data_IF_139455945982
#
_entry.id   IF_139455945982
#
_cell.length_a   1.000
_cell.length_b   1.000
_cell.length_c   1.000
_cell.angle_alpha   90.00
_cell.angle_beta   90.00
_cell.angle_gamma   90.00
#
_symmetry.space_group_name_H-M   'P 1'
#
loop_
_entity.id
_entity.type
_entity.pdbx_description
1 polymer ?
#
# COMPACT_ATOMS: atom_id res chain seq x y z
N UNK A 1 -3.58 7.98 5.85
CA UNK A 1 -3.18 9.43 6.35
C UNK A 1 -4.32 10.13 6.75
N UNK A 2 -5.81 10.59 6.09
CA UNK A 2 -6.93 10.75 7.18
C UNK A 2 -6.79 10.31 8.51
N UNK A 3 -7.19 9.34 8.58
CA UNK A 3 -7.23 8.33 9.81
C UNK A 3 -6.49 8.58 10.59
N UNK A 4 -5.11 8.97 10.39
CA UNK A 4 -4.42 9.65 11.66
C UNK A 4 -4.64 10.95 11.91
N UNK A 5 -5.00 11.59 11.17
CA UNK A 5 -5.12 13.17 11.31
C UNK A 5 -7.12 13.24 11.60
N UNK A 6 -8.10 12.52 11.45
CA UNK A 6 -8.96 12.89 11.90
C UNK A 6 -9.80 11.90 11.65
N UNK A 7 -10.81 11.07 12.73
CA UNK A 7 -11.94 10.30 13.07
C UNK A 7 -11.24 9.08 12.28
N UNK A 8 -10.35 7.87 13.25
CA UNK A 8 -9.77 7.18 12.82
C UNK A 8 -11.02 5.80 12.14
N UNK A 9 -12.31 6.16 12.38
CA UNK A 9 -13.06 4.77 11.94
C UNK A 9 -14.04 5.72 11.13
N UNK A 10 -14.05 6.50 10.62
CA UNK A 10 -14.87 7.33 9.86
C UNK A 10 -14.66 6.61 8.31
N UNK A 11 -16.62 6.71 7.94
CA UNK A 11 -16.63 5.72 6.63
C UNK A 11 -15.54 6.62 5.50
N UNK A 12 -15.50 7.59 5.19
CA UNK A 12 -15.04 8.34 4.37
C UNK A 12 -13.54 8.17 3.92
N UNK A 13 -13.15 7.41 5.08
CA UNK A 13 -11.58 6.81 5.01
C UNK A 13 -11.43 5.45 4.25
N UNK A 14 -12.36 4.95 4.33
CA UNK A 14 -12.24 3.46 3.70
C UNK A 14 -12.85 3.86 2.03
N UNK A 15 -11.85 3.01 1.04
CA UNK A 15 -11.80 2.70 -0.47
C UNK A 15 -12.55 1.41 -0.76
N UNK A 16 -13.11 0.85 -1.91
CA UNK A 16 -13.09 -0.30 -2.50
C UNK A 16 -12.15 -0.96 -2.18
N UNK A 17 -12.43 -1.99 -1.73
CA UNK A 17 -11.49 -3.50 -1.82
C UNK A 17 -11.26 -4.32 -3.02
N UNK A 18 -10.14 -3.51 -3.86
CA UNK A 18 -9.89 -4.23 -4.87
C UNK A 18 -8.88 -5.04 -5.02
N UNK A 19 -8.50 -6.05 -6.33
CA UNK A 19 -8.08 -7.08 -6.19
C UNK A 19 -6.75 -6.63 -7.23
N UNK A 20 -5.91 -6.31 -6.16
CA UNK A 20 -4.55 -5.50 -6.82
C UNK A 20 -4.01 -6.34 -7.77
N UNK A 21 -4.18 -7.45 -7.54
CA UNK A 21 -3.20 -8.55 -8.12
C UNK A 21 -3.73 -8.82 -9.87
N UNK A 22 -5.02 -8.61 -9.90
CA UNK A 22 -5.69 -8.91 -11.02
C UNK A 22 -5.63 -7.78 -12.13
N UNK A 23 -5.16 -6.56 -11.68
CA UNK A 23 -5.59 -5.21 -12.03
C UNK A 23 -4.49 -5.78 -14.02
N UNK A 24 -3.26 -5.96 -13.38
CA UNK A 24 -2.34 -6.47 -14.72
C UNK A 24 -2.89 -7.24 -16.01
N UNK A 25 -3.83 -8.12 -15.29
CA UNK A 25 -4.79 -9.04 -16.07
C UNK A 25 -5.55 -8.55 -16.91
N UNK A 26 -6.50 -7.36 -16.28
CA UNK A 26 -7.39 -6.52 -16.94
C UNK A 26 -6.63 -5.10 -18.04
N UNK A 27 -5.24 -5.32 -18.02
CA UNK A 27 -4.68 -4.36 -19.12
C UNK A 27 -3.58 -5.20 -19.80
N UNK A 28 -3.89 -6.62 -19.81
CA UNK A 28 -2.88 -7.60 -20.19
C UNK A 28 -2.49 -6.84 -21.74
N UNK A 29 -3.20 -6.27 -22.63
CA UNK A 29 -3.05 -5.64 -23.95
C UNK A 29 -1.93 -4.95 -24.03
N UNK A 30 -1.35 -3.97 -22.69
CA UNK A 30 -0.52 -2.63 -22.67
C UNK A 30 0.31 -3.43 -21.80
N UNK A 31 0.10 -4.57 -21.10
CA UNK A 31 1.31 -4.66 -19.87
C UNK A 31 1.34 -6.27 -20.27
N UNK A 32 2.42 -6.88 -21.25
CA UNK A 32 1.92 -7.81 -21.56
C UNK A 32 3.19 -8.42 -20.14
N UNK A 33 2.79 -9.46 -19.90
CA UNK A 33 3.36 -10.38 -18.68
C UNK A 33 3.75 -9.86 -17.53
N UNK A 34 2.65 -8.91 -16.94
CA UNK A 34 3.41 -8.62 -15.49
C UNK A 34 3.24 -9.67 -14.42
N UNK A 35 4.44 -10.06 -13.78
CA UNK A 35 4.31 -10.76 -12.36
C UNK A 35 3.42 -10.26 -11.37
N UNK A 36 2.56 -10.51 -10.00
CA UNK A 36 1.96 -10.25 -9.36
C UNK A 36 2.07 -11.28 -7.70
N UNK A 37 2.79 -10.24 -7.11
CA UNK A 37 2.44 -11.17 -5.80
C UNK A 37 1.51 -10.32 -4.77
N UNK A 38 0.90 -10.97 -3.88
CA UNK A 38 0.53 -10.34 -2.47
C UNK A 38 1.82 -10.82 -1.64
N UNK A 39 1.87 -10.29 -0.56
CA UNK A 39 3.33 -10.62 0.86
C UNK A 39 2.27 -9.95 1.99
N UNK A 40 1.87 -10.51 2.96
CA UNK A 40 1.86 -10.33 4.44
C UNK A 40 3.18 -10.65 5.25
N UNK A 41 4.26 -11.07 5.12
CA UNK A 41 5.44 -11.04 5.94
C UNK A 41 6.18 -10.49 5.11
N UNK A 42 7.11 -9.73 6.40
CA UNK A 42 8.42 -9.23 5.62
C UNK A 42 9.46 -10.55 5.05
N UNK A 43 9.63 -11.50 5.14
CA UNK A 43 10.60 -12.82 4.80
C UNK A 43 10.11 -12.45 3.68
N UNK A 44 8.77 -12.79 3.34
CA UNK A 44 7.96 -12.81 1.69
C UNK A 44 8.10 -11.68 1.09
N UNK A 45 8.02 -10.89 1.32
CA UNK A 45 8.20 -9.38 0.92
C UNK A 45 9.89 -9.58 0.31
N UNK A 46 10.92 -9.82 0.94
CA UNK A 46 12.57 -10.10 1.01
C UNK A 46 12.76 -11.07 0.02
N UNK A 47 11.87 -11.92 0.12
CA UNK A 47 12.31 -12.94 -1.26
C UNK A 47 11.59 -12.53 -2.70
N UNK A 48 10.46 -12.03 -2.36
CA UNK A 48 9.89 -11.45 -3.86
C UNK A 48 10.84 -10.01 -4.55
N UNK A 49 10.82 -9.16 -3.32
CA UNK A 49 12.51 -8.32 -3.74
C UNK A 49 13.50 -8.92 -4.78
N UNK A 50 13.77 -9.84 -3.83
CA UNK A 50 15.22 -10.10 -4.55
C UNK A 50 15.22 -11.07 -5.80
N UNK A 51 13.79 -11.72 -6.10
CA UNK A 51 13.39 -12.34 -7.24
C UNK A 51 13.34 -11.19 -8.77
N UNK A 52 12.82 -10.09 -8.03
CA UNK A 52 12.37 -8.77 -8.98
C UNK A 52 13.32 -8.31 -9.17
N UNK A 53 14.47 -8.14 -8.80
CA UNK A 53 16.07 -6.92 -8.53
C UNK A 53 16.22 -7.22 -10.27
N UNK A 54 16.65 -7.80 -10.78
CA UNK A 54 17.23 -8.00 -12.24
C UNK A 54 16.11 -8.55 -13.06
N UNK A 55 14.67 -8.30 -13.01
CA UNK A 55 13.59 -8.73 -13.78
C UNK A 55 13.37 -7.83 -14.99
N UNK A 56 13.33 -8.61 -16.47
CA UNK A 56 12.76 -7.42 -17.45
C UNK A 56 11.42 -6.76 -17.63
N UNK A 57 10.58 -7.40 -16.73
CA UNK A 57 9.22 -7.76 -16.90
C UNK A 57 8.26 -6.50 -15.38
N UNK A 58 7.73 -6.37 -15.82
CA UNK A 58 6.89 -5.14 -14.75
C UNK A 58 6.76 -6.37 -13.71
N UNK A 59 7.42 -5.90 -12.81
CA UNK A 59 6.19 -6.42 -11.38
C UNK A 59 5.44 -5.76 -10.38
N UNK A 60 4.14 -6.62 -9.88
CA UNK A 60 3.24 -5.68 -9.04
C UNK A 60 3.37 -6.52 -7.40
N UNK A 61 3.65 -5.54 -6.70
CA UNK A 61 3.71 -6.46 -5.35
C UNK A 61 3.04 -5.45 -4.69
N UNK A 62 1.77 -6.33 -3.76
CA UNK A 62 0.63 -5.88 -2.90
C UNK A 62 1.34 -6.59 -1.36
N UNK A 63 1.72 -5.55 -0.81
CA UNK A 63 2.11 -5.57 0.29
C UNK A 63 1.21 -5.42 1.61
N UNK A 64 0.74 -6.16 2.35
CA UNK A 64 -0.24 -6.04 3.12
C UNK A 64 0.27 -5.14 4.36
N UNK A 65 -0.54 -4.55 4.97
CA UNK A 65 0.08 -3.39 6.20
C UNK A 65 -1.18 -4.04 6.97
N UNK A 66 -1.08 -3.66 8.24
CA UNK A 66 -2.16 -3.07 9.52
C UNK A 66 -2.58 -2.04 9.49
N UNK A 67 -4.04 -1.96 8.95
CA UNK A 67 -4.85 -0.22 8.48
C UNK A 67 -4.36 0.10 9.86
N UNK A 68 -3.88 0.22 10.84
CA UNK A 68 -3.16 1.02 11.83
C UNK A 68 -1.62 1.75 11.82
N UNK A 69 -1.36 0.97 10.85
CA UNK A 69 0.10 0.96 10.79
C UNK A 69 1.11 2.28 10.14
N UNK A 70 1.33 2.92 10.77
CA UNK A 70 1.65 4.81 10.54
C UNK A 70 3.19 4.72 11.26
N UNK A 71 4.22 4.93 9.67
CA UNK A 71 5.76 4.99 9.77
C UNK A 71 5.79 6.18 11.36
N UNK A 72 6.95 6.27 11.83
CA UNK A 72 6.86 7.24 13.08
C UNK A 72 7.08 8.70 12.49
N UNK A 73 7.96 8.91 11.40
CA UNK A 73 7.71 10.70 10.74
C UNK A 73 6.16 10.81 10.36
N UNK A 74 5.65 10.01 9.93
CA UNK A 74 3.90 10.40 9.38
C UNK A 74 3.45 10.81 10.88
N UNK A 75 3.30 9.76 11.95
CA UNK A 75 2.84 10.02 12.95
C UNK A 75 3.06 11.49 13.97
N UNK A 76 4.26 11.52 13.63
CA UNK A 76 4.61 13.04 14.16
C UNK A 76 4.46 14.23 13.46
N UNK A 77 4.03 14.50 12.00
CA UNK A 77 3.28 14.94 11.45
C UNK A 77 2.09 15.25 11.19
N UNK A 78 1.40 13.85 11.45
CA UNK A 78 -0.42 13.92 11.67
C UNK A 78 -0.46 14.72 12.86
N UNK A 79 -0.10 14.46 14.37
CA UNK A 79 0.22 15.00 15.35
C UNK A 79 0.49 16.56 15.01
N UNK A 80 1.19 17.28 14.43
CA UNK A 80 1.62 18.51 14.34
C UNK A 80 0.33 19.44 13.66
N UNK A 81 -0.05 18.82 12.97
CA UNK A 81 -1.29 18.96 11.58
C UNK A 81 -2.79 19.34 12.39
N UNK A 82 -2.91 17.62 13.20
CA UNK A 82 -4.33 18.30 14.07
C UNK A 82 -3.65 19.23 15.47
N UNK A 83 -3.32 19.56 15.89
CA UNK A 83 -2.75 20.78 17.22
C UNK A 83 -3.57 22.06 16.15
N UNK A 84 -3.16 22.30 15.06
CA UNK A 84 -2.86 23.53 14.16
C UNK A 84 -4.40 23.41 13.38
N UNK A 85 -5.16 22.94 13.24
CA UNK A 85 -6.47 22.13 12.43
C UNK A 85 -7.38 22.28 13.73
N UNK A 86 -7.49 22.36 14.86
CA UNK A 86 -7.91 22.69 16.09
C UNK A 86 -8.35 23.77 17.06
N UNK A 87 -6.77 24.77 16.34
CA UNK A 87 -7.00 26.41 16.60
C UNK A 87 -7.70 27.22 15.72
#
# INVERSE_FOLDING_TARGET
MERAIHGPEQRYNDIALWNWTQTPAGARAWIPRAECWRVSEAEQLAEVLDKVAHHERLALIEVMLPKADIPPLLAALTKALEARNSA
#
